data_IF_737098407450
#
_entry.id   IF_737098407450
#
_cell.length_a   1.000
_cell.length_b   1.000
_cell.length_c   1.000
_cell.angle_alpha   90.00
_cell.angle_beta   90.00
_cell.angle_gamma   90.00
#
_symmetry.space_group_name_H-M   'P 1'
#
loop_
_entity.id
_entity.type
_entity.pdbx_description
1 polymer ?
#
# COMPACT_ATOMS: atom_id res chain seq x y z
N UNK A 1 -15.94 11.70 32.47
CA UNK A 1 -16.78 13.09 32.97
C UNK A 1 -16.44 14.17 31.79
N UNK A 2 -17.27 14.90 30.93
CA UNK A 2 -18.46 14.70 30.86
C UNK A 2 -19.19 15.11 29.65
N UNK A 3 -20.43 14.24 29.09
CA UNK A 3 -20.81 14.63 27.77
C UNK A 3 -21.91 15.58 27.88
N UNK A 4 -22.39 16.07 26.48
CA UNK A 4 -23.42 16.93 26.45
C UNK A 4 -23.29 18.10 25.01
N UNK A 5 -24.07 18.10 24.32
CA UNK A 5 -25.19 17.61 23.38
C UNK A 5 -25.33 17.32 21.78
N UNK A 6 -25.48 17.18 20.98
CA UNK A 6 -25.84 17.17 19.62
C UNK A 6 -27.42 18.03 19.55
N UNK A 7 -27.92 18.80 19.21
CA UNK A 7 -28.75 19.64 18.91
C UNK A 7 -29.50 18.82 17.58
N UNK A 8 -30.82 18.02 17.49
CA UNK A 8 -31.72 17.72 16.53
C UNK A 8 -32.33 18.75 15.42
N UNK A 9 -31.81 18.36 14.31
CA UNK A 9 -32.35 19.07 12.98
C UNK A 9 -33.74 19.37 13.14
N UNK A 10 -34.71 18.91 13.91
CA UNK A 10 -36.45 19.66 14.39
C UNK A 10 -36.33 20.93 14.56
N UNK A 11 -35.32 22.01 14.84
CA UNK A 11 -36.16 23.14 15.24
C UNK A 11 -36.22 24.06 13.79
N UNK A 12 -35.66 23.33 13.13
CA UNK A 12 -35.57 24.24 11.93
C UNK A 12 -36.81 24.40 11.20
N UNK A 13 -37.40 23.39 11.02
CA UNK A 13 -38.82 23.17 10.50
C UNK A 13 -39.90 23.59 10.91
N UNK A 14 -39.76 24.14 12.22
CA UNK A 14 -40.71 24.86 12.69
C UNK A 14 -40.58 26.41 12.43
N UNK A 15 -39.93 27.23 11.95
CA UNK A 15 -39.66 28.50 11.63
C UNK A 15 -40.10 28.77 10.15
N UNK A 16 -40.32 27.84 9.26
CA UNK A 16 -40.61 27.92 8.36
C UNK A 16 -42.25 28.29 7.84
N UNK A 17 -42.85 27.43 8.77
CA UNK A 17 -44.33 27.40 8.73
C UNK A 17 -44.99 28.69 9.47
N UNK A 18 -44.03 29.09 10.61
CA UNK A 18 -44.97 30.48 10.93
C UNK A 18 -45.00 31.35 10.33
N UNK A 19 -43.88 31.55 9.08
CA UNK A 19 -43.79 33.32 8.04
C UNK A 19 -45.20 32.87 7.09
N UNK A 20 -45.42 32.19 6.45
CA UNK A 20 -46.39 31.86 5.61
C UNK A 20 -47.77 31.94 6.14
N UNK A 21 -48.18 31.59 7.16
CA UNK A 21 -49.32 32.37 8.28
C UNK A 21 -49.77 33.74 8.39
N UNK A 22 -48.63 34.61 8.44
CA UNK A 22 -48.35 35.73 9.08
C UNK A 22 -49.10 36.79 7.79
N UNK A 23 -48.58 36.37 6.36
CA UNK A 23 -49.08 37.58 5.59
C UNK A 23 -50.33 37.23 5.11
N UNK A 24 -51.10 36.26 5.22
CA UNK A 24 -52.19 36.29 4.28
C UNK A 24 -53.83 36.81 5.36
N UNK A 25 -53.44 37.52 6.60
CA UNK A 25 -54.66 37.62 7.49
C UNK A 25 -54.53 39.44 7.99
N UNK A 26 -53.92 40.32 6.67
CA UNK A 26 -53.79 41.85 7.04
C UNK A 26 -54.45 42.20 5.18
N UNK A 27 -55.00 41.74 4.66
CA UNK A 27 -55.88 42.63 4.34
C UNK A 27 -57.35 42.33 3.50
N UNK A 28 -58.54 42.11 4.58
CA UNK A 28 -59.96 42.79 4.22
C UNK A 28 -60.78 43.51 5.47
N UNK A 29 -61.19 43.92 4.98
CA UNK A 29 -62.11 44.78 6.46
C UNK A 29 -63.99 44.59 5.90
N UNK A 30 -64.27 44.10 6.94
CA UNK A 30 -66.02 43.97 6.58
C UNK A 30 -66.62 44.58 6.33
N UNK A 31 -68.02 44.36 6.15
CA UNK A 31 -69.11 45.27 5.80
C UNK A 31 -69.51 46.10 4.62
N UNK A 32 -70.67 46.15 3.61
CA UNK A 32 -71.30 45.48 3.72
C UNK A 32 -72.69 46.61 2.67
N UNK A 33 -73.17 45.71 2.04
CA UNK A 33 -74.49 46.38 1.16
C UNK A 33 -74.60 47.61 0.65
N UNK A 34 -74.89 46.96 -0.82
CA UNK A 34 -75.85 48.29 -1.54
C UNK A 34 -75.88 49.34 -2.56
N UNK A 35 -75.89 49.37 -3.27
CA UNK A 35 -76.41 49.93 -4.77
C UNK A 35 -76.12 51.34 -4.96
N UNK A 36 -74.81 51.50 -6.39
CA UNK A 36 -75.58 52.39 -7.16
C UNK A 36 -74.95 53.56 -6.60
N UNK A 37 -74.19 54.33 -8.07
CA UNK A 37 -74.31 55.62 -8.69
C UNK A 37 -72.88 56.94 -8.05
N UNK A 38 -72.01 56.95 -9.27
CA UNK A 38 -71.85 57.88 -9.81
C UNK A 38 -69.96 58.23 -9.02
N UNK A 39 -69.00 58.31 -9.97
CA UNK A 39 -68.25 59.64 -10.84
C UNK A 39 -67.56 60.29 -9.56
N UNK A 40 -66.60 60.67 -9.44
CA UNK A 40 -65.59 60.81 -10.59
C UNK A 40 -63.94 61.33 -9.47
N UNK A 41 -63.26 60.55 -10.53
CA UNK A 41 -61.64 60.73 -9.79
C UNK A 41 -61.09 62.04 -10.12
N UNK A 42 -60.10 62.65 -8.88
CA UNK A 42 -58.62 62.95 -10.02
C UNK A 42 -57.40 61.94 -9.20
N UNK A 43 -56.79 61.73 -10.43
CA UNK A 43 -55.53 61.71 -10.55
C UNK A 43 -54.23 61.58 -9.76
N UNK A 44 -54.78 61.91 -8.50
CA UNK A 44 -53.36 62.14 -7.32
C UNK A 44 -52.86 61.02 -7.14
N UNK A 45 -53.50 59.46 -6.66
CA UNK A 45 -53.65 58.34 -5.97
C UNK A 45 -52.74 57.35 -6.79
N UNK A 46 -52.99 57.27 -8.18
CA UNK A 46 -52.24 56.50 -8.95
C UNK A 46 -50.15 56.38 -8.84
N UNK A 47 -49.78 57.57 -9.15
CA UNK A 47 -48.60 57.87 -8.93
C UNK A 47 -47.71 57.30 -7.29
N UNK A 48 -48.30 57.36 -6.09
CA UNK A 48 -48.52 57.04 -5.31
C UNK A 48 -48.00 55.71 -5.02
N UNK A 49 -49.34 54.76 -5.90
CA UNK A 49 -49.68 53.76 -5.25
C UNK A 49 -48.59 52.65 -5.90
N UNK A 50 -47.82 53.27 -7.41
CA UNK A 50 -46.75 52.64 -8.51
C UNK A 50 -45.46 52.91 -7.55
N UNK A 51 -45.25 53.64 -7.03
CA UNK A 51 -43.69 53.95 -6.41
C UNK A 51 -43.88 52.81 -5.63
N UNK A 52 -44.56 53.26 -3.98
CA UNK A 52 -44.50 51.75 -3.27
C UNK A 52 -44.46 50.56 -3.61
N UNK A 53 -45.16 50.16 -4.60
CA UNK A 53 -45.21 48.74 -5.14
C UNK A 53 -43.71 48.41 -5.69
N UNK A 54 -43.05 49.14 -6.51
CA UNK A 54 -41.75 49.07 -6.78
C UNK A 54 -41.02 49.01 -6.17
N UNK A 55 -40.89 49.73 -4.87
CA UNK A 55 -40.29 49.98 -3.82
C UNK A 55 -40.25 48.30 -2.97
N UNK A 56 -41.06 47.85 -3.06
CA UNK A 56 -41.44 46.49 -2.16
C UNK A 56 -40.67 45.61 -3.11
N UNK A 57 -41.03 45.60 -4.57
CA UNK A 57 -40.96 44.48 -4.91
C UNK A 57 -39.30 44.54 -5.19
N UNK A 58 -38.40 45.57 -5.76
CA UNK A 58 -36.97 45.37 -5.19
C UNK A 58 -36.30 45.04 -4.18
N UNK A 59 -36.95 45.57 -2.77
CA UNK A 59 -36.48 45.31 -1.67
C UNK A 59 -36.68 43.78 -1.30
N UNK A 60 -38.15 43.25 -1.88
CA UNK A 60 -37.94 41.50 -1.68
C UNK A 60 -37.97 41.11 -2.73
N UNK A 61 -37.38 41.29 -4.03
CA UNK A 61 -36.05 40.60 -5.05
C UNK A 61 -34.63 40.33 -4.22
N UNK A 62 -34.34 41.38 -3.95
CA UNK A 62 -32.81 41.67 -3.33
C UNK A 62 -32.57 40.66 -2.22
N UNK A 63 -33.57 40.47 -0.98
CA UNK A 63 -33.76 40.00 0.26
C UNK A 63 -33.76 37.86 -0.87
N UNK A 64 -34.27 37.90 -2.22
CA UNK A 64 -34.58 36.35 -2.32
C UNK A 64 -33.26 36.29 -2.90
N UNK A 65 -32.38 36.91 -3.72
CA UNK A 65 -31.79 36.62 -4.35
C UNK A 65 -30.33 36.34 -3.65
N UNK A 66 -30.03 36.95 -2.46
CA UNK A 66 -29.07 37.45 -0.95
C UNK A 66 -29.58 35.60 -0.62
N UNK A 67 -30.73 34.92 -0.24
CA UNK A 67 -31.03 33.96 0.01
C UNK A 67 -30.65 32.71 -0.88
N UNK A 68 -30.97 32.60 -1.78
CA UNK A 68 -30.70 31.96 -2.55
C UNK A 68 -29.03 31.91 -2.91
N UNK A 69 -28.00 32.81 -2.74
CA UNK A 69 -26.57 32.75 -2.57
C UNK A 69 -25.95 32.05 -1.53
N UNK A 70 -26.85 31.96 -0.22
CA UNK A 70 -26.02 31.97 0.75
C UNK A 70 -26.72 30.42 0.65
N UNK A 71 -28.04 29.92 0.41
CA UNK A 71 -28.04 28.84 0.48
C UNK A 71 -26.97 27.87 -0.20
N UNK A 72 -26.79 28.19 -1.55
CA UNK A 72 -25.90 27.83 -2.23
C UNK A 72 -24.34 27.07 -1.63
N UNK A 73 -23.86 28.29 -0.73
CA UNK A 73 -22.61 28.36 -0.40
C UNK A 73 -22.13 27.28 1.18
N UNK A 74 -23.53 27.09 1.40
CA UNK A 74 -23.58 26.25 2.48
C UNK A 74 -23.64 24.99 1.94
N UNK A 75 -24.43 24.43 1.16
CA UNK A 75 -24.37 23.19 0.73
C UNK A 75 -23.29 22.27 -0.52
N UNK A 76 -22.38 23.51 -0.74
CA UNK A 76 -21.18 23.17 -1.15
C UNK A 76 -19.62 22.95 -0.42
N UNK A 77 -20.03 23.80 0.66
CA UNK A 77 -18.94 23.61 2.18
C UNK A 77 -19.11 22.42 2.71
N UNK A 78 -20.26 21.90 2.62
CA UNK A 78 -20.27 20.65 3.83
C UNK A 78 -19.84 19.06 2.91
N UNK A 79 -20.78 19.34 1.72
CA UNK A 79 -19.75 17.90 0.35
C UNK A 79 -18.57 18.43 0.75
N UNK A 80 -18.00 19.33 0.41
CA UNK A 80 -16.55 18.99 0.45
C UNK A 80 -15.52 18.83 2.14
N UNK A 81 -15.96 19.18 2.87
CA UNK A 81 -15.75 18.48 4.23
C UNK A 81 -16.10 17.40 4.30
N UNK A 82 -17.07 16.95 4.17
CA UNK A 82 -17.11 15.52 4.78
C UNK A 82 -16.87 14.64 4.00
N UNK A 83 -16.53 14.45 2.33
CA UNK A 83 -15.61 14.01 1.30
C UNK A 83 -14.20 14.44 2.09
N UNK A 84 -13.79 15.05 2.68
CA UNK A 84 -12.07 15.19 3.18
C UNK A 84 -12.08 14.56 4.59
N UNK A 85 -13.39 14.58 5.16
CA UNK A 85 -12.94 13.75 6.68
C UNK A 85 -13.08 12.37 6.45
N UNK A 86 -14.12 11.87 5.27
CA UNK A 86 -14.07 10.37 4.92
C UNK A 86 -12.92 9.74 4.34
N UNK A 87 -12.21 10.56 3.37
CA UNK A 87 -10.74 10.38 2.50
C UNK A 87 -9.89 10.52 3.27
N UNK A 88 -9.74 11.37 4.43
CA UNK A 88 -8.22 11.45 4.81
C UNK A 88 -8.02 10.09 6.17
N UNK A 89 -9.03 10.11 6.56
CA UNK A 89 -8.46 8.39 7.40
C UNK A 89 -8.73 7.20 6.88
N UNK A 90 -8.84 7.19 5.59
CA UNK A 90 -8.71 5.84 4.56
C UNK A 90 -7.60 5.82 3.91
N UNK A 91 -7.02 7.28 3.60
CA UNK A 91 -5.96 7.32 3.12
C UNK A 91 -4.39 7.00 4.02
N UNK A 92 -4.89 7.61 5.21
CA UNK A 92 -3.53 7.38 6.50
C UNK A 92 -3.43 5.68 6.82
N UNK A 93 -4.90 5.33 6.45
CA UNK A 93 -4.91 3.43 6.85
C UNK A 93 -3.90 2.73 5.78
N UNK A 94 -4.10 3.10 4.32
CA UNK A 94 -3.19 3.00 3.25
C UNK A 94 -1.57 3.13 3.48
N UNK A 95 -1.27 3.77 4.33
CA UNK A 95 0.01 4.66 4.64
C UNK A 95 0.88 4.20 5.27
N UNK A 96 0.33 3.32 6.55
CA UNK A 96 1.62 2.45 6.75
C UNK A 96 2.43 1.54 6.20
N UNK A 97 3.17 2.43 5.59
CA UNK A 97 4.43 1.87 5.13
C UNK A 97 4.59 0.63 6.48
N UNK A 98 4.63 -0.59 6.45
CA UNK A 98 5.41 -1.44 7.34
C UNK A 98 6.48 -1.50 7.23
N UNK A 99 7.23 -0.83 8.58
CA UNK A 99 8.18 -0.35 8.97
C UNK A 99 8.77 -2.52 8.79
N UNK A 100 9.35 -2.90 8.13
CA UNK A 100 9.54 -4.38 8.32
C UNK A 100 11.02 -4.40 9.05
N UNK A 101 11.27 -4.09 10.11
CA UNK A 101 12.34 -4.45 11.02
C UNK A 101 12.80 -6.13 10.72
N UNK A 102 13.90 -6.23 11.07
CA UNK A 102 15.04 -7.45 10.47
C UNK A 102 14.51 -8.13 12.12
N UNK A 103 13.40 -9.19 11.94
CA UNK A 103 12.50 -9.88 12.90
C UNK A 103 13.56 -11.41 13.01
N UNK A 104 13.70 -11.80 14.27
CA UNK A 104 14.53 -12.61 14.77
C UNK A 104 13.44 -13.99 14.38
N UNK A 105 13.90 -15.21 13.09
CA UNK A 105 12.79 -16.17 13.18
C UNK A 105 13.03 -17.29 13.95
N UNK A 106 11.96 -17.81 15.03
CA UNK A 106 12.15 -19.02 16.28
C UNK A 106 11.02 -19.91 15.05
N UNK A 107 10.18 -19.36 14.62
CA UNK A 107 9.13 -20.42 13.67
C UNK A 107 8.63 -19.98 12.43
N UNK A 108 8.29 -20.88 11.75
CA UNK A 108 7.46 -20.28 10.17
C UNK A 108 6.65 -18.99 10.54
N UNK A 109 5.72 -18.46 11.51
CA UNK A 109 4.90 -17.39 11.25
C UNK A 109 5.60 -16.61 11.86
N UNK A 110 7.00 -16.00 11.88
CA UNK A 110 8.27 -15.29 11.63
C UNK A 110 8.42 -14.72 10.50
N UNK A 111 8.57 -15.27 9.16
CA UNK A 111 8.52 -15.12 7.99
C UNK A 111 8.11 -14.49 7.29
N UNK A 112 8.96 -13.53 6.59
CA UNK A 112 7.84 -12.03 6.44
C UNK A 112 7.86 -12.53 4.77
N UNK A 113 8.83 -12.93 4.07
CA UNK A 113 8.65 -13.04 2.73
C UNK A 113 8.30 -14.76 2.13
N UNK A 114 7.21 -14.65 1.61
CA UNK A 114 6.91 -15.97 0.86
C UNK A 114 6.89 -15.78 -0.31
N UNK A 115 6.96 -17.37 -0.98
CA UNK A 115 6.98 -17.32 -2.29
C UNK A 115 6.48 -18.58 -2.31
N UNK A 116 5.86 -18.79 -3.79
CA UNK A 116 4.89 -20.12 -4.30
C UNK A 116 3.76 -20.42 -3.74
N UNK A 117 2.71 -21.38 -4.26
CA UNK A 117 1.52 -21.52 -3.80
C UNK A 117 1.55 -23.05 -3.36
N UNK A 118 0.76 -23.54 -2.59
CA UNK A 118 0.72 -25.24 -1.64
C UNK A 118 0.21 -25.10 -0.40
N UNK A 119 -0.48 -26.20 -0.15
CA UNK A 119 -0.54 -26.68 1.22
C UNK A 119 0.78 -26.90 2.13
N UNK A 120 1.60 -27.12 1.93
CA UNK A 120 3.13 -27.16 2.61
C UNK A 120 3.93 -25.75 2.66
N UNK A 121 4.34 -25.86 3.49
CA UNK A 121 5.17 -24.95 3.78
C UNK A 121 7.02 -25.17 4.10
N UNK A 122 7.55 -24.81 3.07
CA UNK A 122 9.29 -24.66 3.57
C UNK A 122 10.13 -23.46 3.65
N UNK A 123 11.72 -23.92 4.36
CA UNK A 123 12.36 -22.17 4.48
C UNK A 123 13.81 -22.51 4.36
N UNK A 124 13.80 -21.74 3.62
CA UNK A 124 15.52 -21.67 3.17
C UNK A 124 16.26 -20.48 3.62
N UNK A 125 16.93 -21.03 4.45
CA UNK A 125 17.95 -19.98 5.07
C UNK A 125 19.35 -20.17 4.69
N UNK A 126 20.16 -18.58 4.33
CA UNK A 126 21.15 -18.67 3.73
C UNK A 126 22.13 -17.52 4.93
N UNK A 127 23.16 -18.09 5.13
CA UNK A 127 24.39 -17.94 5.84
C UNK A 127 25.88 -17.64 5.19
N UNK A 128 25.94 -16.46 4.41
CA UNK A 128 27.46 -16.26 3.84
C UNK A 128 28.26 -16.22 4.76
N UNK A 129 28.60 -16.15 6.05
CA UNK A 129 29.73 -16.17 7.13
C UNK A 129 30.32 -15.11 6.74
N UNK A 130 29.81 -13.87 6.48
CA UNK A 130 30.55 -12.45 5.98
C UNK A 130 30.29 -11.73 7.54
N UNK A 131 29.85 -11.81 8.23
CA UNK A 131 29.75 -11.14 9.89
C UNK A 131 28.53 -10.45 9.82
N UNK A 132 27.53 -11.10 8.82
CA UNK A 132 26.06 -10.39 8.79
C UNK A 132 24.99 -11.44 9.12
N UNK A 133 23.96 -10.74 9.51
CA UNK A 133 23.09 -11.37 9.60
C UNK A 133 22.34 -12.66 8.65
N UNK A 134 22.17 -13.92 8.93
CA UNK A 134 21.59 -14.82 7.49
C UNK A 134 20.17 -14.28 7.86
N UNK A 135 20.12 -15.04 6.54
CA UNK A 135 18.40 -14.03 5.98
C UNK A 135 17.79 -15.61 5.84
N UNK A 136 15.87 -15.75 5.64
CA UNK A 136 15.33 -16.65 6.11
C UNK A 136 14.24 -15.78 4.91
N UNK A 137 13.44 -17.09 3.61
CA UNK A 137 12.69 -17.39 2.80
C UNK A 137 11.84 -17.61 3.00
N UNK A 138 10.32 -18.05 2.91
CA UNK A 138 9.26 -18.50 2.91
C UNK A 138 9.03 -19.26 1.58
N UNK A 139 8.83 -20.58 1.27
CA UNK A 139 8.42 -21.18 0.27
C UNK A 139 6.84 -22.42 0.77
N UNK A 140 5.96 -22.12 -0.29
CA UNK A 140 5.13 -22.98 -0.01
C UNK A 140 4.82 -23.50 -1.60
N UNK A 141 4.34 -24.82 -1.24
CA UNK A 141 4.57 -25.83 -2.35
C UNK A 141 3.47 -27.16 -2.21
N UNK A 142 3.35 -27.71 -3.06
CA UNK A 142 2.52 -29.07 -3.01
C UNK A 142 3.59 -30.43 -3.18
N UNK A 143 4.15 -30.11 -4.20
CA UNK A 143 5.65 -31.42 -4.26
C UNK A 143 6.28 -30.24 -4.83
N UNK A 144 7.53 -30.18 -4.97
CA UNK A 144 8.97 -29.24 -4.72
C UNK A 144 10.31 -30.20 -4.50
N UNK A 145 11.19 -29.88 -4.84
CA UNK A 145 12.77 -29.86 -4.73
C UNK A 145 13.29 -28.61 -4.29
N UNK A 146 14.65 -28.89 -3.55
CA UNK A 146 15.36 -27.77 -3.04
C UNK A 146 15.89 -26.72 -3.64
N UNK A 147 16.07 -27.40 -5.26
CA UNK A 147 16.38 -26.35 -6.48
C UNK A 147 14.94 -26.07 -6.84
N UNK A 148 13.32 -26.50 -6.48
CA UNK A 148 12.72 -25.37 -7.40
C UNK A 148 12.50 -24.81 -6.60
N UNK A 149 12.15 -24.75 -4.78
CA UNK A 149 12.57 -23.72 -4.20
C UNK A 149 13.71 -22.58 -3.95
N UNK A 150 14.79 -23.11 -4.33
CA UNK A 150 15.77 -21.71 -4.12
C UNK A 150 15.50 -21.03 -5.41
N UNK A 151 15.32 -21.98 -6.69
CA UNK A 151 15.04 -20.76 -8.17
C UNK A 151 13.53 -19.98 -8.10
N UNK A 152 12.65 -20.79 -7.59
CA UNK A 152 11.43 -19.55 -7.01
C UNK A 152 11.54 -18.82 -5.99
N UNK A 153 12.27 -18.81 -5.17
CA UNK A 153 13.03 -17.36 -3.71
C UNK A 153 13.68 -16.56 -4.48
N UNK A 154 14.58 -16.96 -5.72
CA UNK A 154 15.35 -15.93 -6.08
C UNK A 154 14.75 -15.09 -7.45
N UNK A 155 13.89 -16.02 -8.06
CA UNK A 155 13.02 -15.65 -8.88
C UNK A 155 12.28 -14.60 -8.42
N UNK A 156 11.59 -14.50 -7.46
CA UNK A 156 10.52 -13.52 -6.25
C UNK A 156 11.20 -12.17 -5.90
N UNK A 157 12.52 -12.26 -5.18
CA UNK A 157 13.68 -11.74 -4.60
C UNK A 157 14.36 -10.87 -5.42
N UNK A 158 14.58 -9.59 -6.12
CA UNK A 158 15.41 -8.91 -6.82
C UNK A 158 16.16 -8.84 -6.15
N UNK A 159 16.95 -8.74 -4.90
CA UNK A 159 18.02 -8.75 -4.47
C UNK A 159 18.39 -9.97 -3.99
N UNK A 160 18.17 -11.23 -4.04
CA UNK A 160 18.95 -12.48 -4.12
C UNK A 160 19.41 -12.82 -5.22
N UNK A 161 20.64 -13.34 -5.45
CA UNK A 161 21.02 -14.02 -6.92
C UNK A 161 21.88 -15.42 -6.58
N UNK A 162 21.47 -16.45 -7.41
CA UNK A 162 22.14 -17.74 -7.35
C UNK A 162 22.70 -17.85 -8.70
N UNK A 163 23.90 -18.55 -8.57
CA UNK A 163 25.07 -19.28 -9.71
C UNK A 163 24.81 -20.46 -9.12
N UNK A 164 24.43 -21.35 -10.29
CA UNK A 164 24.56 -22.82 -10.16
C UNK A 164 24.99 -23.81 -10.95
N UNK A 165 25.45 -24.60 -11.02
CA UNK A 165 25.65 -25.67 -12.14
C UNK A 165 24.87 -27.09 -12.19
N UNK A 166 24.20 -27.79 -13.19
CA UNK A 166 23.59 -28.80 -13.10
C UNK A 166 24.78 -30.22 -13.53
N UNK A 167 25.37 -30.56 -12.44
CA UNK A 167 25.82 -31.49 -12.51
C UNK A 167 25.69 -33.18 -13.60
N UNK A 168 24.36 -32.86 -13.77
CA UNK A 168 23.54 -34.19 -13.42
C UNK A 168 23.31 -35.67 -12.82
N UNK A 169 22.89 -36.61 -13.20
CA UNK A 169 22.77 -38.03 -12.14
C UNK A 169 22.31 -37.47 -10.93
N UNK A 170 22.45 -37.90 -10.03
CA UNK A 170 22.33 -37.84 -8.36
C UNK A 170 22.66 -37.01 -7.66
N UNK A 171 24.42 -36.56 -7.66
CA UNK A 171 24.45 -35.24 -7.43
C UNK A 171 23.68 -33.48 -7.97
N UNK A 172 23.40 -33.29 -8.80
CA UNK A 172 22.00 -33.00 -9.13
C UNK A 172 22.44 -31.39 -9.69
N UNK A 173 21.93 -30.48 -8.89
CA UNK A 173 22.18 -29.13 -8.99
C UNK A 173 23.39 -28.82 -7.70
N UNK A 174 24.46 -28.17 -8.59
CA UNK A 174 25.61 -27.59 -7.28
C UNK A 174 25.48 -26.30 -7.33
N UNK A 175 25.53 -25.98 -6.33
CA UNK A 175 25.33 -24.23 -5.74
C UNK A 175 26.69 -23.48 -5.70
N UNK A 176 27.37 -22.86 -6.76
CA UNK A 176 28.63 -22.18 -7.07
C UNK A 176 28.62 -20.87 -6.46
N UNK A 177 27.71 -20.08 -6.42
CA UNK A 177 27.46 -18.84 -5.30
C UNK A 177 26.17 -18.38 -5.60
N UNK A 178 25.64 -17.92 -4.38
CA UNK A 178 24.86 -16.94 -3.57
C UNK A 178 24.96 -15.64 -3.44
N UNK A 179 24.40 -14.91 -4.23
CA UNK A 179 24.52 -13.14 -3.44
C UNK A 179 23.10 -12.77 -2.84
N UNK A 180 23.26 -11.14 -2.34
CA UNK A 180 22.18 -10.82 -2.21
C UNK A 180 22.66 -9.64 -1.78
N UNK A 181 21.95 -8.24 -2.36
CA UNK A 181 22.13 -7.16 -2.49
C UNK A 181 21.49 -6.65 -0.95
N UNK A 182 22.55 -5.84 -0.24
CA UNK A 182 22.17 -5.48 1.09
C UNK A 182 21.33 -4.22 1.54
N UNK A 183 21.71 -3.23 0.28
CA UNK A 183 21.29 -1.77 0.55
C UNK A 183 20.52 -1.56 -0.38
N UNK A 184 20.50 -1.82 -1.51
CA UNK A 184 19.27 -2.22 -2.38
C UNK A 184 19.98 -1.03 -3.63
N UNK A 185 20.96 -0.96 -3.96
CA UNK A 185 21.44 -0.07 -5.03
C UNK A 185 22.28 -1.05 -6.33
N UNK A 186 22.11 -1.81 -6.00
CA UNK A 186 22.55 -2.83 -7.19
C UNK A 186 23.60 -3.91 -7.01
N UNK A 187 23.19 -5.03 -8.16
CA UNK A 187 24.36 -6.23 -7.36
C UNK A 187 25.32 -6.46 -8.83
N UNK A 188 26.46 -6.76 -8.00
CA UNK A 188 27.56 -7.19 -8.93
C UNK A 188 28.84 -7.89 -8.61
N UNK A 189 29.18 -8.56 -9.19
CA UNK A 189 30.75 -9.30 -8.97
C UNK A 189 31.57 -9.56 -9.66
N UNK A 190 32.42 -9.56 -8.73
CA UNK A 190 34.26 -9.05 -9.74
C UNK A 190 34.24 -10.37 -11.09
N UNK A 191 33.72 -11.72 -11.52
CA UNK A 191 33.87 -11.96 -12.53
C UNK A 191 32.78 -11.48 -13.64
N UNK A 192 31.87 -10.68 -13.30
CA UNK A 192 31.12 -9.37 -14.14
C UNK A 192 30.12 -10.74 -15.03
N UNK A 193 30.02 -11.63 -13.99
CA UNK A 193 28.70 -12.93 -14.42
C UNK A 193 27.46 -12.14 -14.35
N UNK A 194 26.69 -12.29 -15.60
CA UNK A 194 25.19 -11.31 -15.89
C UNK A 194 24.20 -12.41 -15.10
N UNK A 195 23.82 -12.16 -14.41
CA UNK A 195 22.55 -13.33 -13.62
C UNK A 195 21.04 -13.07 -14.44
N UNK A 196 21.09 -11.95 -14.90
CA UNK A 196 19.81 -11.97 -16.18
C UNK A 196 18.87 -11.27 -15.06
N UNK A 197 17.42 -11.06 -15.62
CA UNK A 197 16.36 -10.35 -15.47
C UNK A 197 16.00 -11.25 -13.45
N UNK A 198 16.52 -12.57 -13.61
CA UNK A 198 15.34 -13.17 -12.81
C UNK A 198 16.52 -13.65 -11.37
N UNK A 199 18.20 -13.21 -11.49
CA UNK A 199 18.89 -13.29 -9.98
C UNK A 199 19.72 -14.69 -10.70
N UNK A 200 19.29 -15.57 -11.61
CA UNK A 200 19.21 -16.84 -11.53
C UNK A 200 20.47 -17.14 -12.95
N UNK A 201 21.36 -17.96 -12.74
CA UNK A 201 22.47 -18.28 -13.72
C UNK A 201 22.55 -19.69 -13.32
N UNK A 202 22.93 -20.73 -14.70
CA UNK A 202 23.82 -22.12 -14.91
C UNK A 202 24.77 -21.63 -15.31
N UNK A 203 25.82 -21.72 -14.54
CA UNK A 203 27.19 -21.90 -15.29
C UNK A 203 28.40 -22.45 -14.49
N UNK A 204 29.20 -23.31 -15.09
CA UNK A 204 30.18 -24.00 -14.88
C UNK A 204 31.42 -23.25 -14.02
N UNK A 205 31.60 -21.96 -14.76
CA UNK A 205 32.44 -21.25 -14.13
C UNK A 205 32.44 -21.28 -12.74
N UNK A 206 33.89 -21.32 -11.86
CA UNK A 206 34.11 -21.21 -10.37
C UNK A 206 35.39 -20.45 -10.35
N UNK A 207 34.82 -18.97 -10.11
CA UNK A 207 36.01 -18.30 -10.47
C UNK A 207 36.53 -17.84 -8.76
N UNK A 208 35.79 -17.98 -7.92
CA UNK A 208 35.93 -17.68 -6.67
C UNK A 208 35.81 -16.24 -6.46
N UNK A 209 34.82 -15.41 -7.55
CA UNK A 209 34.35 -14.38 -7.45
C UNK A 209 34.02 -13.65 -5.57
N UNK A 210 33.69 -12.52 -6.07
CA UNK A 210 33.70 -11.51 -4.65
C UNK A 210 32.67 -10.31 -5.22
N UNK A 211 31.65 -10.04 -4.44
CA UNK A 211 30.87 -9.06 -4.58
C UNK A 211 31.98 -7.52 -4.86
N UNK A 212 31.11 -6.44 -5.66
CA UNK A 212 31.75 -5.66 -6.31
C UNK A 212 31.51 -5.04 -5.39
N UNK A 213 30.50 -4.97 -4.62
CA UNK A 213 29.85 -3.57 -3.44
C UNK A 213 30.26 -4.55 -2.34
N UNK A 214 30.97 -3.70 -1.75
CA UNK A 214 31.67 -4.41 -0.06
C UNK A 214 30.55 -4.53 0.89
N UNK A 215 29.08 -3.75 0.46
CA UNK A 215 27.77 -3.92 1.53
C UNK A 215 27.03 -4.92 1.23
N UNK A 216 27.14 -5.71 0.28
CA UNK A 216 26.57 -6.88 -0.45
C UNK A 216 26.91 -8.13 0.40
N UNK A 217 26.39 -8.82 0.31
CA UNK A 217 26.76 -10.19 0.56
C UNK A 217 27.43 -11.00 -0.94
N UNK A 218 27.97 -11.97 -0.79
CA UNK A 218 28.18 -12.72 -1.77
C UNK A 218 29.36 -13.83 -1.39
N UNK A 219 29.63 -15.03 -1.87
CA UNK A 219 29.99 -16.03 -1.85
C UNK A 219 30.33 -17.33 -2.83
N UNK A 220 30.83 -17.30 -3.18
CA UNK A 220 31.64 -18.16 -4.57
C UNK A 220 32.42 -19.33 -4.24
N UNK A 221 31.80 -20.79 -4.19
CA UNK A 221 32.67 -21.67 -4.40
C UNK A 221 34.59 -21.71 -5.25
N UNK A 222 35.41 -21.63 -4.83
CA UNK A 222 36.77 -21.81 -5.29
C UNK A 222 36.93 -22.55 -6.28
N UNK A 223 37.74 -22.48 -7.42
CA UNK A 223 38.28 -23.24 -8.63
C UNK A 223 38.47 -25.12 -7.80
N UNK A 224 38.79 -24.89 -6.35
CA UNK A 224 39.73 -26.07 -5.88
C UNK A 224 38.46 -26.65 -4.90
N UNK A 225 36.81 -26.29 -4.93
CA UNK A 225 36.29 -26.61 -4.36
C UNK A 225 36.56 -26.14 -2.55
N UNK A 226 37.87 -25.75 -2.51
CA UNK A 226 38.16 -24.92 -0.43
C UNK A 226 37.39 -24.44 0.49
N UNK A 227 36.64 -23.55 -0.58
CA UNK A 227 35.33 -22.55 -0.01
C UNK A 227 34.21 -23.04 -0.62
N UNK A 228 33.31 -24.47 -0.47
CA UNK A 228 32.47 -24.56 -0.76
C UNK A 228 30.72 -24.02 -0.15
N UNK A 229 29.95 -24.32 -0.52
CA UNK A 229 28.70 -23.97 0.14
C UNK A 229 28.59 -25.40 0.59
N UNK A 230 28.24 -25.66 1.98
CA UNK A 230 27.70 -26.89 2.25
C UNK A 230 26.15 -26.62 2.61
N UNK A 231 25.06 -27.63 2.10
CA UNK A 231 23.70 -27.77 2.24
C UNK A 231 23.56 -28.31 3.41
N UNK A 232 22.41 -27.98 4.19
CA UNK A 232 21.77 -28.64 5.88
C UNK A 232 20.28 -28.44 5.74
N UNK A 233 20.07 -29.51 6.56
CA UNK A 233 18.30 -29.60 6.69
C UNK A 233 18.56 -29.58 8.28
N UNK A 234 16.81 -29.08 7.91
CA UNK A 234 16.06 -28.98 9.21
C UNK A 234 14.47 -29.84 9.24
N UNK A 235 13.58 -29.85 10.58
CA UNK A 235 12.69 -30.54 9.93
C UNK A 235 11.63 -29.57 11.62
N UNK A 236 10.46 -29.32 11.13
CA UNK A 236 9.23 -28.86 12.13
C UNK A 236 9.45 -27.43 12.13
N UNK A 237 8.26 -27.11 13.45
CA UNK A 237 7.47 -25.52 13.05
C UNK A 237 8.65 -24.34 13.66
N UNK A 238 9.82 -24.92 14.55
CA UNK A 238 10.39 -24.27 15.25
C UNK A 238 11.73 -24.16 14.46
N UNK A 239 12.41 -23.31 14.52
CA UNK A 239 13.78 -22.49 14.02
C UNK A 239 14.89 -24.05 14.18
N UNK A 240 15.83 -24.82 13.73
CA UNK A 240 15.90 -25.79 13.73
C UNK A 240 17.59 -25.23 14.69
N UNK A 241 17.81 -24.30 14.57
CA UNK A 241 19.49 -23.57 15.60
C UNK A 241 20.10 -25.36 15.55
N UNK A 242 20.52 -25.74 16.71
CA UNK A 242 21.46 -26.50 16.83
C UNK A 242 20.91 -28.17 16.59
N UNK A 243 19.89 -28.17 16.10
CA UNK A 243 19.39 -29.30 14.99
C UNK A 243 19.51 -29.20 13.39
N UNK A 244 20.33 -28.84 13.24
CA UNK A 244 20.81 -28.42 11.43
C UNK A 244 21.52 -30.32 11.58
N UNK A 245 21.46 -30.39 10.17
CA UNK A 245 22.00 -31.68 9.37
C UNK A 245 22.18 -31.24 8.55
N UNK A 246 23.72 -31.96 7.69
CA UNK A 246 24.42 -31.75 6.34
C UNK A 246 23.54 -32.76 5.97
N UNK A 247 22.89 -31.74 4.83
CA UNK A 247 22.14 -32.59 3.70
C UNK A 247 22.70 -34.07 3.19
N UNK A 248 22.53 -35.06 2.80
CA UNK A 248 23.00 -36.15 2.14
C UNK A 248 22.95 -36.49 0.49
N UNK A 249 21.79 -35.44 -0.14
CA UNK A 249 21.61 -35.12 -1.29
C UNK A 249 21.66 -33.75 -2.08
N UNK A 250 22.32 -32.98 -3.28
CA UNK A 250 21.80 -32.22 -3.36
C UNK A 250 20.56 -31.52 -3.91
N UNK A 251 20.33 -30.09 -3.76
CA UNK A 251 18.88 -29.39 -3.73
C UNK A 251 18.47 -29.78 -4.61
N UNK A 252 18.58 -30.26 -6.30
CA UNK A 252 17.61 -31.06 -7.20
C UNK A 252 17.23 -32.43 -6.37
N UNK A 253 17.97 -33.06 -5.71
CA UNK A 253 17.53 -34.37 -5.40
C UNK A 253 16.81 -34.66 -4.32
N UNK A 254 16.78 -33.28 -3.15
CA UNK A 254 15.63 -32.99 -1.88
C UNK A 254 14.70 -32.95 -2.14
N UNK A 255 13.80 -33.83 -2.08
CA UNK A 255 12.63 -33.01 -1.82
C UNK A 255 11.89 -33.21 -0.85
N UNK A 256 11.64 -31.90 -0.79
CA UNK A 256 10.74 -30.94 -0.09
C UNK A 256 9.52 -31.30 0.85
N UNK A 257 9.13 -31.44 2.23
CA UNK A 257 8.12 -31.87 3.31
C UNK A 257 7.81 -30.62 3.88
N UNK A 258 6.58 -31.06 4.49
CA UNK A 258 5.58 -29.91 4.95
C UNK A 258 7.13 -29.68 6.31
N UNK A 259 6.99 -28.22 6.72
CA UNK A 259 7.97 -27.87 8.18
C UNK A 259 9.10 -28.34 7.36
N UNK A 260 9.96 -28.35 6.12
CA UNK A 260 11.13 -28.68 6.13
C UNK A 260 11.85 -27.32 6.06
N UNK A 261 13.29 -27.10 7.02
CA UNK A 261 13.91 -26.60 6.91
C UNK A 261 15.44 -26.87 5.62
N UNK A 262 15.80 -25.72 4.96
CA UNK A 262 16.64 -25.84 4.38
C UNK A 262 18.04 -25.06 4.16
N UNK A 263 19.18 -24.98 4.40
CA UNK A 263 20.03 -24.43 4.64
C UNK A 263 20.95 -24.18 4.06
N UNK A 264 21.73 -23.10 3.39
CA UNK A 264 23.74 -23.05 3.22
C UNK A 264 24.07 -21.87 4.12
N UNK A 265 25.29 -22.70 4.12
CA UNK A 265 26.16 -21.99 4.96
C UNK A 265 27.74 -22.51 4.64
N UNK A 266 28.91 -21.83 4.61
CA UNK A 266 29.85 -22.21 4.14
C UNK A 266 31.37 -23.10 4.88
N UNK A 267 30.74 -22.11 6.44
CA UNK A 267 31.72 -22.58 7.28
C UNK A 267 31.17 -23.49 8.28
N UNK A 268 29.80 -23.83 8.40
CA UNK A 268 29.29 -24.52 9.10
C UNK A 268 27.17 -24.39 8.85
N UNK A 269 26.61 -25.07 9.81
CA UNK A 269 25.38 -24.74 9.77
C UNK A 269 24.67 -23.44 10.17
N UNK A 270 23.77 -22.91 9.61
CA UNK A 270 23.09 -21.42 9.46
C UNK A 270 23.09 -21.20 10.81
N UNK A 271 24.02 -19.30 11.33
CA UNK A 271 23.41 -18.75 12.44
C UNK A 271 22.01 -19.13 12.64
N UNK A 272 21.57 -18.39 13.71
CA UNK A 272 20.52 -17.30 14.07
C UNK A 272 19.46 -16.82 12.63
N UNK A 273 18.60 -16.65 12.24
CA UNK A 273 18.31 -16.34 11.27
C UNK A 273 17.66 -14.94 11.22
N UNK A 274 17.46 -14.10 10.60
CA UNK A 274 16.45 -12.72 10.41
C UNK A 274 15.44 -12.97 9.36
N UNK A 275 14.13 -12.91 9.24
CA UNK A 275 13.73 -12.64 8.30
C UNK A 275 13.81 -11.72 7.05
N UNK A 276 14.27 -12.42 5.95
CA UNK A 276 14.65 -11.57 4.80
C UNK A 276 13.20 -10.12 4.57
N UNK A 277 13.42 -8.55 4.66
CA UNK A 277 12.84 -7.88 4.26
C UNK A 277 12.07 -7.48 2.91
N UNK A 278 11.06 -7.16 2.84
CA UNK A 278 10.23 -7.15 1.68
C UNK A 278 11.20 -5.75 1.07
N UNK A 279 11.19 -5.66 0.10
CA UNK A 279 11.47 -4.14 -0.80
C UNK A 279 10.36 -3.30 -0.21
N UNK A 280 11.25 -1.87 0.16
CA UNK A 280 10.12 -0.70 0.38
C UNK A 280 9.63 -0.28 -1.19
N UNK A 281 8.14 -0.73 -1.57
CA UNK A 281 7.34 -0.69 -2.82
C UNK A 281 7.42 1.42 -2.99
N UNK A 282 8.59 1.52 -3.55
CA UNK A 282 9.12 2.72 -3.84
C UNK A 282 8.39 3.63 -4.76
N UNK A 283 7.51 2.12 -5.98
CA UNK A 283 6.85 2.35 -6.99
C UNK A 283 4.79 2.83 -6.08
N UNK A 284 5.10 3.16 -5.05
CA UNK A 284 3.60 3.49 -4.40
C UNK A 284 3.95 4.80 -3.97
N UNK A 285 5.31 5.17 -3.91
CA UNK A 285 5.08 6.61 -3.50
C UNK A 285 5.63 7.81 -4.31
N UNK A 286 6.06 6.96 -5.59
CA UNK A 286 5.94 8.12 -7.21
C UNK A 286 4.72 7.47 -7.79
N UNK A 287 3.90 6.50 -7.71
CA UNK A 287 2.68 6.52 -8.07
C UNK A 287 1.52 7.55 -7.65
N UNK A 288 1.64 8.02 -6.39
CA UNK A 288 1.10 9.11 -5.19
C UNK A 288 1.82 10.51 -5.86
N UNK A 289 2.88 10.76 -5.88
CA UNK A 289 3.33 11.97 -6.43
C UNK A 289 2.82 12.22 -8.03
N UNK A 290 2.54 11.29 -8.90
CA UNK A 290 1.69 11.55 -10.22
C UNK A 290 0.46 11.93 -9.73
N UNK A 291 0.00 11.56 -8.89
CA UNK A 291 -1.74 11.48 -8.86
C UNK A 291 -1.92 12.74 -8.03
N UNK A 292 -1.06 13.39 -7.23
CA UNK A 292 -0.87 14.67 -6.53
C UNK A 292 -0.99 15.88 -8.02
N UNK A 293 0.19 15.57 -8.74
CA UNK A 293 0.88 16.40 -9.65
C UNK A 293 -0.61 16.89 -10.73
N UNK A 294 -1.26 15.40 -11.12
CA UNK A 294 -2.19 15.32 -12.10
C UNK A 294 -3.45 16.02 -11.73
N UNK A 295 -3.95 16.05 -10.28
CA UNK A 295 -5.49 16.92 -9.51
C UNK A 295 -4.45 18.25 -9.63
N UNK A 296 -3.52 18.78 -9.49
CA UNK A 296 -3.33 20.00 -9.47
C UNK A 296 -3.00 20.56 -10.79
N UNK A 297 -2.96 19.69 -11.97
CA UNK A 297 -3.02 20.68 -13.07
C UNK A 297 -4.63 20.38 -13.82
N UNK A 298 -5.29 19.45 -12.83
CA UNK A 298 -7.00 19.43 -13.39
C UNK A 298 -7.20 20.77 -13.19
N UNK A 299 -7.36 20.95 -11.65
CA UNK A 299 -7.76 22.33 -10.75
C UNK A 299 -7.65 23.66 -11.37
N UNK A 300 -5.97 24.03 -12.27
CA UNK A 300 -6.05 25.02 -12.39
C UNK A 300 -6.36 25.63 -13.75
N UNK A 301 -7.06 24.14 -14.74
CA UNK A 301 -7.63 24.57 -15.96
C UNK A 301 -9.11 25.01 -15.35
N UNK A 302 -9.16 24.53 -14.71
CA UNK A 302 -10.85 25.37 -14.26
C UNK A 302 -11.27 26.62 -13.65
N UNK A 303 -10.00 27.30 -13.42
CA UNK A 303 -9.86 28.73 -13.14
C UNK A 303 -9.72 29.44 -13.81
N UNK A 304 -9.72 28.99 -15.07
CA UNK A 304 -9.45 29.87 -16.66
C UNK A 304 -10.86 29.92 -17.10
N UNK A 305 -12.01 29.26 -17.27
CA UNK A 305 -13.40 28.99 -18.15
C UNK A 305 -14.17 30.05 -17.45
#
# INVERSE_FOLDING_TARGET
MESMPLLPMATLKRSARTWTKKCSTRCLPRQARKSSVCLEQPRGAARTLATSIRSVWTKCHSKLSYFEQHTLTLQQGTNMALKHLLIIPLLTLLMTSANYAAVVVNNFDDIQLWTGNGANRAALVIDWNDNRNPLVWGYRFDTATGADMLRAIVEADSRLFAKVEDFGGTLGWFTHGLGYDRDSDGFGISSNTDFGSNGFVFSGSRSGATATDPEDSYHETDSNFGNTWRYFVGTGNNYPGAGWADATTGISGRNLSDLSWDGFGVTGAPGTAFAAVPEPNSAWLIGLGAIVCLRRKRNASVATS
#
